data_IF_889040226548
#
_entry.id   IF_889040226548
#
_cell.length_a   1.000
_cell.length_b   1.000
_cell.length_c   1.000
_cell.angle_alpha   90.00
_cell.angle_beta   90.00
_cell.angle_gamma   90.00
#
_symmetry.space_group_name_H-M   'P 1'
#
loop_
_entity.id
_entity.type
_entity.pdbx_description
1 polymer ?
#
# COMPACT_ATOMS: atom_id res chain seq x y z
N UNK A 1 4.42 23.90 19.74
CA UNK A 1 4.55 22.99 18.30
C UNK A 1 3.42 23.86 17.49
N UNK A 2 3.62 24.30 16.18
CA UNK A 2 2.55 24.81 14.96
C UNK A 2 2.38 23.32 14.67
N UNK A 3 1.41 22.61 15.04
CA UNK A 3 1.40 21.38 14.54
C UNK A 3 0.58 21.59 12.60
N UNK A 4 0.39 22.87 12.32
CA UNK A 4 -0.36 23.18 10.96
C UNK A 4 1.10 22.52 10.45
N UNK A 5 1.90 22.37 10.62
CA UNK A 5 3.16 22.21 9.43
C UNK A 5 3.81 21.04 9.58
N UNK A 6 2.93 20.38 10.07
CA UNK A 6 3.67 18.30 10.61
C UNK A 6 2.77 17.39 9.87
N UNK A 7 3.04 16.99 8.96
CA UNK A 7 2.12 16.43 8.22
C UNK A 7 2.37 14.47 8.62
N UNK A 8 1.45 13.79 8.63
CA UNK A 8 1.72 12.48 8.83
C UNK A 8 2.22 11.69 7.90
N UNK A 9 2.54 11.91 6.99
CA UNK A 9 3.18 11.37 5.51
C UNK A 9 4.34 11.66 5.28
N UNK A 10 5.06 12.85 6.63
CA UNK A 10 6.35 12.91 6.40
C UNK A 10 7.39 11.78 6.43
N UNK A 11 8.15 11.22 5.47
CA UNK A 11 9.22 10.08 6.30
C UNK A 11 10.21 10.35 7.65
N UNK A 12 10.36 11.32 7.99
CA UNK A 12 10.80 11.82 8.91
C UNK A 12 11.21 13.01 9.90
N UNK A 13 10.03 13.23 11.24
CA UNK A 13 10.40 14.36 12.15
C UNK A 13 10.86 13.72 13.21
N UNK A 14 11.55 14.66 14.11
CA UNK A 14 12.60 14.51 15.18
C UNK A 14 13.05 15.51 15.49
N UNK A 15 13.76 15.53 16.62
CA UNK A 15 14.25 17.11 17.35
C UNK A 15 15.34 16.80 18.19
N UNK A 16 16.19 17.89 17.80
CA UNK A 16 17.53 17.38 18.96
C UNK A 16 17.63 17.02 20.34
N UNK A 17 18.25 16.36 20.34
CA UNK A 17 18.30 15.69 21.46
C UNK A 17 19.48 16.48 22.90
N UNK A 18 20.10 17.41 22.27
CA UNK A 18 21.23 18.24 22.81
C UNK A 18 21.59 19.54 21.50
N UNK A 19 21.96 20.54 22.14
CA UNK A 19 22.34 21.63 21.02
C UNK A 19 23.21 20.79 20.35
N UNK A 20 22.79 21.56 18.65
CA UNK A 20 24.42 21.11 17.92
C UNK A 20 24.54 22.32 17.15
N UNK A 21 25.90 22.30 17.21
CA UNK A 21 26.80 23.27 15.90
C UNK A 21 26.69 22.74 14.86
N UNK A 22 26.42 23.36 13.44
CA UNK A 22 26.42 23.13 12.33
C UNK A 22 27.93 22.70 12.06
N UNK A 23 28.33 21.99 11.24
CA UNK A 23 29.90 22.18 10.64
C UNK A 23 30.12 22.58 9.59
N UNK A 24 28.96 23.08 8.69
CA UNK A 24 28.57 23.74 7.41
C UNK A 24 28.15 25.13 7.43
N UNK A 25 27.45 25.82 8.51
CA UNK A 25 27.13 27.16 8.59
C UNK A 25 27.41 27.44 9.86
N UNK A 26 28.43 27.13 10.81
CA UNK A 26 28.23 27.80 12.13
C UNK A 26 26.83 27.72 12.79
N UNK A 27 25.92 27.97 12.68
CA UNK A 27 24.61 28.01 13.27
C UNK A 27 24.41 26.96 14.38
N UNK A 28 24.19 27.63 15.57
CA UNK A 28 23.83 26.75 16.64
C UNK A 28 22.30 26.91 16.74
N UNK A 29 21.29 25.25 16.81
CA UNK A 29 20.62 25.29 16.75
C UNK A 29 19.61 24.42 18.56
N UNK A 30 19.11 25.07 18.98
CA UNK A 30 18.78 24.53 20.40
C UNK A 30 18.52 23.27 20.27
N UNK A 31 18.51 22.17 21.55
CA UNK A 31 18.05 21.25 22.31
C UNK A 31 16.28 21.23 21.91
N UNK A 32 16.08 20.80 21.45
CA UNK A 32 14.42 20.09 21.38
C UNK A 32 14.54 21.04 19.69
N UNK A 33 15.03 21.15 19.03
CA UNK A 33 14.90 21.90 17.82
C UNK A 33 14.07 20.83 16.37
N UNK A 34 13.72 21.23 15.76
CA UNK A 34 12.84 19.82 15.04
C UNK A 34 13.63 19.44 13.58
N UNK A 35 13.94 18.36 13.43
CA UNK A 35 14.74 17.79 12.53
C UNK A 35 13.71 17.26 11.52
N UNK A 36 13.85 17.63 10.44
CA UNK A 36 12.92 17.07 9.11
C UNK A 36 14.21 16.85 8.26
N UNK A 37 13.31 15.33 7.88
CA UNK A 37 14.19 15.06 6.46
C UNK A 37 13.53 15.97 5.47
N UNK A 38 14.36 16.41 4.51
CA UNK A 38 14.13 16.74 3.41
C UNK A 38 15.23 16.76 1.98
N UNK A 39 14.57 17.12 1.08
CA UNK A 39 15.00 16.79 -0.54
C UNK A 39 15.27 18.04 -1.09
N UNK A 40 16.34 18.73 -1.76
CA UNK A 40 16.61 19.76 -2.57
C UNK A 40 16.63 19.27 -3.76
N UNK A 41 15.29 19.36 -4.93
CA UNK A 41 15.28 19.26 -6.09
C UNK A 41 15.74 20.48 -6.93
N UNK A 42 16.49 20.52 -7.84
CA UNK A 42 16.81 21.41 -8.65
C UNK A 42 15.45 21.32 -10.21
N UNK A 43 15.00 22.50 -10.13
CA UNK A 43 14.18 22.59 -10.92
C UNK A 43 14.73 23.24 -12.14
N UNK A 44 15.20 24.02 -12.31
CA UNK A 44 16.34 24.67 -13.06
C UNK A 44 17.48 25.53 -12.71
N UNK A 45 18.77 26.29 -13.98
CA UNK A 45 19.70 26.64 -13.01
C UNK A 45 19.74 27.75 -11.82
N UNK A 46 18.25 28.40 -11.42
CA UNK A 46 17.96 29.42 -10.79
C UNK A 46 17.57 29.12 -9.26
N UNK A 47 16.89 27.56 -9.62
CA UNK A 47 15.40 27.75 -8.84
C UNK A 47 15.92 26.08 -8.32
N UNK A 48 15.58 26.11 -6.83
CA UNK A 48 15.74 24.76 -6.35
C UNK A 48 14.09 24.76 -5.24
N UNK A 49 13.76 23.46 -5.90
CA UNK A 49 12.53 23.35 -4.71
C UNK A 49 12.62 22.21 -3.16
N UNK A 50 12.69 22.44 -1.96
CA UNK A 50 12.77 21.93 -0.82
C UNK A 50 11.29 21.82 -0.69
N UNK A 51 11.62 19.57 -0.73
CA UNK A 51 10.49 19.52 0.19
C UNK A 51 10.62 18.37 1.37
N UNK A 52 9.66 18.35 2.18
CA UNK A 52 9.48 16.64 2.98
C UNK A 52 9.93 15.72 2.17
N UNK A 53 10.81 14.96 2.62
CA UNK A 53 11.05 13.86 1.75
C UNK A 53 9.60 12.82 2.37
N UNK A 54 8.64 12.90 1.87
CA UNK A 54 7.35 11.55 2.30
C UNK A 54 7.50 10.14 2.58
N UNK A 55 6.69 9.53 3.28
CA UNK A 55 7.20 8.20 3.64
C UNK A 55 6.41 7.75 2.02
N UNK A 56 6.42 6.62 1.41
CA UNK A 56 6.42 6.09 0.51
C UNK A 56 4.76 5.21 0.89
N UNK A 57 5.05 4.28 2.07
CA UNK A 57 3.72 3.76 2.29
C UNK A 57 2.98 4.65 2.61
N UNK A 58 2.72 5.70 3.62
CA UNK A 58 2.08 6.60 3.89
C UNK A 58 1.27 7.43 2.84
N UNK A 59 1.66 7.74 1.61
CA UNK A 59 1.39 8.32 0.37
C UNK A 59 0.26 7.21 -0.30
N UNK A 60 0.98 6.01 -0.07
CA UNK A 60 0.44 5.32 -1.11
C UNK A 60 -1.16 3.98 -0.37
N UNK A 61 -0.98 4.46 0.66
CA UNK A 61 -2.20 4.05 1.71
C UNK A 61 -3.10 4.86 1.47
N UNK A 62 -3.08 6.16 1.19
CA UNK A 62 -3.56 7.57 1.44
C UNK A 62 -4.26 6.89 0.07
N UNK A 63 -3.43 7.13 -0.82
CA UNK A 63 -4.13 7.31 -2.62
C UNK A 63 -5.42 6.10 -2.48
N UNK A 64 -4.42 4.52 -1.74
CA UNK A 64 -5.56 3.49 -1.75
C UNK A 64 -7.06 3.74 -1.12
N UNK A 65 -6.82 4.38 -0.06
CA UNK A 65 -8.25 4.52 0.89
C UNK A 65 -8.93 5.69 0.40
N UNK A 66 -8.74 6.72 -0.77
CA UNK A 66 -8.99 7.78 -1.33
C UNK A 66 -9.88 7.14 -2.40
N UNK A 67 -8.91 6.76 -3.22
CA UNK A 67 -9.58 5.89 -4.40
C UNK A 67 -10.82 5.16 -4.11
N UNK A 68 -10.53 4.10 -2.76
CA UNK A 68 -11.44 3.40 -2.48
C UNK A 68 -12.95 3.99 -1.99
N UNK A 69 -12.92 4.96 -0.78
CA UNK A 69 -13.50 5.63 -0.37
C UNK A 69 -14.88 6.51 -2.20
N UNK A 70 -14.36 7.04 -2.98
CA UNK A 70 -14.67 7.46 -4.31
C UNK A 70 -15.49 6.14 -5.12
N UNK A 71 -14.45 5.09 -5.29
CA UNK A 71 -15.20 3.86 -5.67
C UNK A 71 -16.85 3.70 -5.00
N UNK A 72 -16.69 3.78 -3.24
CA UNK A 72 -17.93 3.51 -3.00
C UNK A 72 -18.67 4.50 -2.81
N UNK A 73 -18.68 5.73 -2.99
CA UNK A 73 -18.74 6.67 -3.33
C UNK A 73 -20.45 6.54 -4.68
N UNK A 74 -19.26 6.05 -5.62
CA UNK A 74 -20.06 6.08 -7.03
C UNK A 74 -20.69 5.05 -6.73
N UNK A 75 -20.27 3.40 -6.32
CA UNK A 75 -21.37 1.84 -6.09
C UNK A 75 -22.72 2.51 -5.25
N UNK A 76 -22.63 3.33 -4.39
CA UNK A 76 -23.94 4.04 -3.37
C UNK A 76 -25.01 4.51 -3.95
N UNK A 77 -24.27 5.33 -4.54
CA UNK A 77 -25.09 6.55 -6.18
C UNK A 77 -26.19 5.42 -6.67
N UNK A 78 -25.03 4.88 -7.92
CA UNK A 78 -25.50 4.49 -8.56
C UNK A 78 -27.04 2.59 -8.09
N UNK A 79 -26.92 2.71 -6.70
CA UNK A 79 -27.91 1.56 -6.18
C UNK A 79 -27.16 0.36 -6.35
N UNK A 80 -26.53 -0.11 -5.96
CA UNK A 80 -25.59 -1.02 -6.82
C UNK A 80 -26.00 -1.75 -5.55
N UNK A 81 -26.01 -1.55 -4.11
CA UNK A 81 -25.98 -2.56 -2.86
C UNK A 81 -27.48 -2.07 -2.50
N UNK A 82 -28.24 -1.58 -2.89
CA UNK A 82 -29.49 -1.54 -2.09
C UNK A 82 -30.38 -3.03 -2.47
N UNK A 83 -30.61 -3.21 -0.80
CA UNK A 83 -31.67 -4.20 -0.94
C UNK A 83 -33.26 -4.34 -1.83
N UNK A 84 -33.27 -5.89 -2.35
CA UNK A 84 -34.47 -5.98 -3.05
C UNK A 84 -35.96 -5.45 -2.65
N UNK A 85 -35.82 -5.44 -0.90
CA UNK A 85 -37.22 -4.93 -0.49
C UNK A 85 -38.09 -3.91 -0.89
N UNK A 86 -37.29 -2.72 -1.58
CA UNK A 86 -37.86 -1.83 -2.14
C UNK A 86 -38.80 -2.14 -3.36
N UNK A 87 -38.87 -3.58 -4.02
CA UNK A 87 -39.42 -3.31 -5.26
C UNK A 87 -40.43 -4.79 -5.29
N UNK A 88 -41.33 -4.79 -4.23
CA UNK A 88 -42.44 -5.73 -4.06
C UNK A 88 -43.39 -5.60 -5.15
N UNK A 89 -43.02 -5.45 -6.39
CA UNK A 89 -44.30 -5.73 -7.20
C UNK A 89 -43.50 -6.83 -8.71
N UNK A 90 -43.37 -8.03 -8.75
CA UNK A 90 -43.12 -9.16 -9.70
C UNK A 90 -42.27 -10.05 -9.24
N UNK A 91 -42.80 -11.01 -8.94
CA UNK A 91 -42.47 -12.61 -8.56
C UNK A 91 -41.30 -13.10 -9.78
N UNK A 92 -40.36 -13.29 -9.99
CA UNK A 92 -39.75 -14.71 -10.70
C UNK A 92 -38.45 -13.27 -11.60
N UNK A 93 -38.04 -12.55 -11.71
CA UNK A 93 -37.20 -11.45 -12.71
C UNK A 93 -36.09 -11.23 -11.60
N UNK A 94 -34.61 -11.86 -12.00
CA UNK A 94 -33.51 -11.11 -10.90
C UNK A 94 -33.76 -9.87 -11.56
N UNK A 95 -33.18 -8.62 -10.30
CA UNK A 95 -33.35 -7.18 -10.66
C UNK A 95 -31.91 -6.87 -11.51
N UNK A 96 -32.08 -6.36 -12.42
CA UNK A 96 -31.07 -6.18 -13.45
C UNK A 96 -30.30 -4.73 -12.68
N UNK A 97 -29.29 -4.24 -12.15
CA UNK A 97 -29.12 -3.10 -11.82
C UNK A 97 -27.81 -2.78 -12.76
N UNK A 98 -27.79 -1.09 -13.27
CA UNK A 98 -26.75 -0.86 -13.99
C UNK A 98 -26.65 0.26 -13.50
N UNK A 99 -25.13 1.15 -13.94
CA UNK A 99 -24.39 2.70 -13.77
C UNK A 99 -25.45 3.57 -14.67
N UNK A 100 -25.55 4.57 -14.41
CA UNK A 100 -26.26 5.70 -14.75
C UNK A 100 -25.59 5.98 -16.14
N UNK A 101 -24.34 5.86 -16.63
CA UNK A 101 -23.65 5.83 -17.94
C UNK A 101 -22.12 4.84 -17.82
N UNK A 102 -22.10 4.53 -18.90
CA UNK A 102 -20.94 4.43 -18.95
C UNK A 102 -19.54 5.28 -18.18
N UNK A 103 -19.87 6.29 -18.40
CA UNK A 103 -18.14 7.51 -17.56
C UNK A 103 -18.28 6.82 -16.44
N UNK A 104 -19.55 6.62 -15.88
CA UNK A 104 -19.55 6.44 -13.88
C UNK A 104 -19.34 4.94 -13.78
N UNK A 105 -19.76 4.19 -14.66
CA UNK A 105 -18.76 2.45 -14.64
C UNK A 105 -17.64 2.50 -14.78
N UNK A 106 -17.02 3.56 -15.44
CA UNK A 106 -15.62 3.66 -15.75
C UNK A 106 -14.80 3.88 -14.78
N UNK A 107 -15.43 5.55 -14.01
CA UNK A 107 -14.47 5.81 -13.13
C UNK A 107 -14.65 4.96 -11.82
N UNK A 108 -15.70 4.47 -11.54
CA UNK A 108 -15.73 3.05 -10.65
C UNK A 108 -14.81 2.12 -10.64
N UNK A 109 -14.50 1.57 -11.67
CA UNK A 109 -13.25 0.57 -12.31
C UNK A 109 -11.97 1.05 -12.02
N UNK A 110 -11.87 2.11 -12.49
CA UNK A 110 -10.69 3.04 -12.49
C UNK A 110 -9.87 3.08 -11.18
N UNK A 111 -11.24 3.82 -10.03
CA UNK A 111 -11.24 4.15 -8.74
C UNK A 111 -10.36 2.69 -7.70
N UNK A 112 -11.41 1.56 -7.90
CA UNK A 112 -11.56 0.16 -7.59
C UNK A 112 -9.76 0.04 -7.86
N UNK A 113 -9.50 -0.18 -9.06
CA UNK A 113 -7.91 -0.12 -9.72
C UNK A 113 -6.92 0.47 -8.98
N UNK A 114 -7.25 1.55 -8.90
CA UNK A 114 -6.31 2.57 -8.39
C UNK A 114 -5.66 2.28 -6.85
N UNK A 115 -6.97 1.78 -6.35
CA UNK A 115 -7.21 1.34 -4.54
C UNK A 115 -6.50 -0.18 -4.41
N UNK A 116 -6.18 -0.54 -5.37
CA UNK A 116 -5.68 -2.21 -5.45
C UNK A 116 -4.00 -1.91 -5.80
N UNK A 117 -4.08 -1.25 -6.74
CA UNK A 117 -2.74 -1.20 -7.32
C UNK A 117 -1.70 -0.40 -6.04
N UNK A 118 -2.14 0.92 -5.54
CA UNK A 118 -1.49 1.54 -4.20
C UNK A 118 -1.87 1.06 -3.14
N UNK A 119 -2.60 -0.19 -2.44
CA UNK A 119 -2.31 -0.84 -1.63
C UNK A 119 -1.51 -1.71 -1.54
N UNK A 120 -1.00 -2.20 -3.01
CA UNK A 120 0.01 -3.17 -3.06
C UNK A 120 1.44 -2.25 -2.64
N UNK A 121 1.18 -1.35 -3.80
CA UNK A 121 2.71 -0.60 -3.83
C UNK A 121 2.84 -0.04 -2.06
N UNK A 122 2.02 0.03 -1.36
CA UNK A 122 2.06 0.33 0.27
C UNK A 122 2.69 -0.46 0.54
N UNK A 123 2.68 -2.10 0.22
CA UNK A 123 3.31 -2.81 1.37
C UNK A 123 4.27 -3.61 0.51
N UNK A 124 4.61 -3.00 -0.74
CA UNK A 124 6.70 -3.30 -1.09
C UNK A 124 7.25 -1.95 -0.22
N UNK A 125 6.30 -0.86 -0.43
CA UNK A 125 6.84 0.21 -0.22
C UNK A 125 7.28 0.13 1.50
N UNK A 126 6.72 -0.55 2.57
CA UNK A 126 6.83 -0.79 3.33
C UNK A 126 8.11 -1.84 4.30
N UNK A 127 7.83 -2.99 3.12
CA UNK A 127 9.06 -3.93 3.25
C UNK A 127 10.18 -3.37 3.05
N UNK A 128 10.72 -2.75 2.12
CA UNK A 128 11.37 -2.42 1.80
C UNK A 128 12.47 -1.38 2.18
N UNK A 129 11.25 0.00 3.41
CA UNK A 129 11.54 0.65 4.24
C UNK A 129 12.26 -0.30 5.56
N UNK A 130 11.50 -0.90 5.63
CA UNK A 130 11.95 -1.95 7.21
C UNK A 130 13.68 -2.81 6.94
N UNK A 131 13.70 -3.25 5.82
CA UNK A 131 14.98 -3.63 5.32
C UNK A 131 16.37 -3.06 6.14
N UNK A 132 16.50 -3.42 6.88
CA UNK A 132 18.26 -2.64 7.14
C UNK A 132 19.06 -3.06 5.96
N UNK A 133 20.11 -1.74 5.93
CA UNK A 133 20.92 -1.48 4.73
C UNK A 133 22.03 -2.45 4.73
N UNK A 134 22.34 -3.19 6.27
CA UNK A 134 23.44 -4.02 6.31
C UNK A 134 23.09 -5.73 6.75
N UNK A 135 21.42 -5.83 6.73
CA UNK A 135 20.96 -6.86 6.26
C UNK A 135 21.35 -7.81 4.79
N UNK A 136 22.08 -8.95 5.53
CA UNK A 136 21.78 -10.19 4.25
C UNK A 136 21.05 -11.40 4.50
N UNK A 137 19.93 -11.81 3.48
CA UNK A 137 19.41 -12.83 3.10
C UNK A 137 19.94 -13.64 2.70
N UNK A 138 20.35 -14.95 3.03
CA UNK A 138 20.73 -16.26 2.58
C UNK A 138 19.81 -17.23 2.20
N UNK A 139 19.88 -17.24 0.56
CA UNK A 139 18.82 -18.15 0.49
C UNK A 139 20.05 -19.55 -0.62
N UNK A 140 18.88 -20.57 -0.50
CA UNK A 140 19.27 -21.67 -1.66
C UNK A 140 18.92 -21.25 -3.09
N UNK A 141 19.77 -21.45 -3.95
CA UNK A 141 19.60 -21.53 -5.14
C UNK A 141 18.86 -23.16 -5.62
N UNK A 142 18.16 -23.58 -7.38
CA UNK A 142 17.49 -24.33 -7.38
C UNK A 142 18.52 -25.93 -7.27
N UNK A 143 19.95 -25.83 -6.93
CA UNK A 143 20.58 -26.55 -6.22
C UNK A 143 20.75 -26.57 -5.03
N UNK A 144 20.72 -27.47 -4.23
CA UNK A 144 21.04 -27.64 -2.63
C UNK A 144 22.12 -26.94 -1.86
N UNK A 145 23.23 -26.83 -2.94
CA UNK A 145 24.55 -27.03 -2.63
C UNK A 145 24.83 -25.44 -3.01
N UNK A 146 24.62 -24.20 -3.35
CA UNK A 146 24.72 -22.88 -3.04
C UNK A 146 23.95 -22.24 -2.70
N UNK A 147 24.85 -21.59 -1.29
CA UNK A 147 24.15 -20.23 -0.58
C UNK A 147 24.52 -19.38 -1.29
N UNK A 148 23.59 -18.39 -1.70
CA UNK A 148 23.39 -16.91 -2.42
C UNK A 148 22.75 -16.33 -1.40
N UNK A 149 23.95 -15.42 -0.73
CA UNK A 149 23.94 -14.29 -0.11
C UNK A 149 23.21 -12.89 -0.98
N UNK A 150 22.60 -12.50 -0.64
CA UNK A 150 21.46 -11.14 -1.01
C UNK A 150 21.68 -9.89 -0.12
N UNK A 151 22.12 -8.93 -0.13
CA UNK A 151 22.23 -7.66 -0.12
C UNK A 151 20.93 -6.93 0.06
N UNK A 152 20.55 -5.95 0.61
CA UNK A 152 19.16 -5.23 0.56
C UNK A 152 19.28 -4.69 -0.87
N UNK A 153 20.05 -4.49 -1.56
CA UNK A 153 19.21 -3.46 -2.90
C UNK A 153 19.11 -5.23 -4.14
N UNK A 154 19.75 -6.34 -3.71
CA UNK A 154 19.02 -7.69 -4.59
C UNK A 154 17.98 -8.07 -3.65
N UNK A 155 17.80 -8.10 -2.43
CA UNK A 155 16.34 -8.40 -1.87
C UNK A 155 15.54 -7.61 -2.56
N UNK A 156 15.50 -6.02 -2.42
CA UNK A 156 13.97 -5.61 -3.25
C UNK A 156 13.82 -5.49 -4.51
N UNK A 157 15.15 -6.29 -5.15
CA UNK A 157 14.99 -6.20 -6.65
C UNK A 157 14.64 -6.90 -7.14
N UNK A 158 15.05 -8.59 -6.78
CA UNK A 158 14.67 -9.71 -7.04
C UNK A 158 13.80 -10.76 -6.32
N UNK A 159 13.93 -10.42 -4.99
CA UNK A 159 13.28 -10.98 -3.82
C UNK A 159 11.52 -11.12 -4.09
N UNK A 160 10.93 -12.01 -4.60
CA UNK A 160 9.63 -11.72 -4.22
C UNK A 160 9.20 -11.24 -2.88
N UNK A 161 7.72 -10.44 -3.03
CA UNK A 161 7.31 -9.81 -1.91
C UNK A 161 6.39 -10.80 -0.95
N UNK A 162 6.06 -12.02 -1.48
CA UNK A 162 5.91 -13.51 -0.53
C UNK A 162 6.72 -13.50 -0.04
N UNK A 163 8.21 -13.87 -0.57
CA UNK A 163 9.00 -14.45 0.35
C UNK A 163 9.54 -13.35 1.62
N UNK A 164 9.73 -12.13 1.13
CA UNK A 164 9.87 -10.74 2.05
C UNK A 164 9.14 -10.86 3.00
N UNK A 165 7.81 -11.35 2.75
CA UNK A 165 6.87 -11.16 4.13
C UNK A 165 6.54 -12.54 4.92
N UNK A 166 7.23 -14.09 4.08
CA UNK A 166 6.95 -14.46 5.11
C UNK A 166 8.30 -15.42 5.19
N UNK A 167 9.08 -14.78 4.97
CA UNK A 167 10.89 -15.17 5.52
C UNK A 167 11.65 -14.24 6.22
N UNK A 168 11.86 -13.14 4.84
CA UNK A 168 12.71 -11.87 5.59
C UNK A 168 12.42 -11.69 6.10
N UNK A 169 11.20 -10.71 6.53
CA UNK A 169 10.54 -9.74 7.99
C UNK A 169 10.51 -10.22 9.03
N UNK A 170 9.97 -11.57 9.20
CA UNK A 170 10.12 -12.76 10.10
C UNK A 170 11.21 -12.78 10.68
N UNK A 171 12.71 -13.26 9.83
CA UNK A 171 14.12 -12.90 10.50
C UNK A 171 14.44 -12.04 10.78
N UNK A 172 13.76 -10.61 10.22
CA UNK A 172 14.79 -8.97 10.75
C UNK A 172 13.78 -8.89 12.15
N UNK A 173 12.85 -9.00 11.84
CA UNK A 173 11.86 -8.53 13.15
C UNK A 173 11.61 -9.78 14.22
N UNK A 174 12.30 -10.88 13.94
CA UNK A 174 12.13 -12.04 15.02
C UNK A 174 10.82 -12.07 15.42
N UNK A 175 9.95 -12.35 14.33
CA UNK A 175 8.57 -12.56 15.03
C UNK A 175 8.04 -13.89 13.83
N UNK A 176 6.98 -14.65 13.84
CA UNK A 176 6.75 -15.74 13.59
C UNK A 176 6.36 -15.73 11.92
N UNK A 177 5.96 -16.36 11.12
CA UNK A 177 5.84 -16.30 9.34
C UNK A 177 4.34 -16.19 9.45
N UNK A 178 3.40 -15.15 8.95
CA UNK A 178 2.61 -14.85 8.77
C UNK A 178 1.57 -16.20 8.03
N UNK A 179 1.86 -16.97 7.62
CA UNK A 179 1.57 -17.43 6.14
C UNK A 179 -0.05 -18.60 6.84
N UNK A 180 0.14 -18.74 8.16
CA UNK A 180 -1.20 -19.05 8.25
C UNK A 180 -2.30 -18.44 8.95
N UNK A 181 -1.98 -17.25 8.72
CA UNK A 181 -2.92 -15.93 9.45
C UNK A 181 -4.08 -15.66 8.61
N UNK A 182 -4.93 -14.64 8.90
CA UNK A 182 -6.19 -14.19 8.03
C UNK A 182 -5.67 -13.09 7.06
N UNK A 183 -4.14 -12.39 7.49
CA UNK A 183 -3.93 -10.99 7.24
C UNK A 183 -3.23 -11.45 5.82
N UNK A 184 -2.66 -13.35 5.96
CA UNK A 184 -1.97 -13.56 4.93
C UNK A 184 -2.77 -14.12 3.70
N UNK A 185 -4.07 -14.22 4.09
CA UNK A 185 -4.94 -14.73 3.04
C UNK A 185 -5.30 -13.79 2.53
N UNK A 186 -5.64 -12.45 3.14
CA UNK A 186 -5.84 -11.07 2.54
C UNK A 186 -4.95 -10.72 1.93
N UNK A 187 -3.52 -10.74 1.87
CA UNK A 187 -2.51 -10.03 0.74
C UNK A 187 -2.58 -11.16 -0.29
N UNK A 188 -2.49 -12.32 0.15
CA UNK A 188 -2.99 -13.43 -1.58
C UNK A 188 -4.24 -13.02 -2.14
N UNK A 189 -4.74 -12.79 -1.80
CA UNK A 189 -6.33 -11.99 -2.42
C UNK A 189 -5.85 -11.06 -3.58
N UNK A 190 -5.61 -9.96 -2.66
CA UNK A 190 -5.11 -8.80 -3.16
C UNK A 190 -3.73 -9.45 -4.09
N UNK A 191 -3.09 -9.59 -4.07
CA UNK A 191 -2.00 -10.14 -4.86
C UNK A 191 -2.43 -10.66 -6.33
N UNK A 192 -3.16 -11.44 -6.09
CA UNK A 192 -3.74 -12.73 -7.18
C UNK A 192 -4.29 -10.84 -8.06
N UNK A 193 -4.98 -10.33 -7.57
CA UNK A 193 -6.02 -9.33 -8.26
C UNK A 193 -5.30 -8.21 -8.94
N UNK A 194 -4.45 -7.92 -8.21
CA UNK A 194 -2.98 -6.87 -8.80
C UNK A 194 -2.57 -7.38 -9.99
N UNK A 195 -1.91 -8.42 -9.82
CA UNK A 195 -0.85 -9.54 -10.92
C UNK A 195 -2.08 -9.60 -11.95
N UNK A 196 -3.40 -9.71 -11.97
CA UNK A 196 -4.30 -9.73 -13.07
C UNK A 196 -4.61 -8.46 -13.69
N UNK A 197 -4.66 -7.55 -12.89
CA UNK A 197 -4.69 -5.86 -13.49
C UNK A 197 -3.28 -5.68 -14.36
N UNK A 198 -2.14 -5.76 -13.76
CA UNK A 198 -1.14 -5.26 -14.56
C UNK A 198 -0.83 -6.84 -15.96
N UNK A 199 -1.04 -7.59 -15.20
CA UNK A 199 -1.05 -8.45 -16.44
C UNK A 199 -2.34 -9.38 -16.87
N UNK A 200 -3.27 -8.23 -17.44
CA UNK A 200 -4.50 -8.89 -17.69
C UNK A 200 -4.23 -9.14 -19.23
N UNK A 201 -5.19 -10.42 -19.26
CA UNK A 201 -4.96 -11.69 -20.10
C UNK A 201 -5.76 -11.30 -21.47
N UNK A 202 -6.28 -11.69 -22.09
CA UNK A 202 -7.92 -11.82 -23.41
C UNK A 202 -8.98 -12.73 -22.94
N UNK A 203 -8.62 -13.36 -21.99
CA UNK A 203 -9.75 -13.82 -21.32
C UNK A 203 -10.58 -12.98 -20.70
N UNK A 204 -10.09 -11.40 -19.84
CA UNK A 204 -10.74 -10.62 -19.44
C UNK A 204 -11.16 -9.86 -20.00
N UNK A 205 -10.87 -9.88 -21.28
CA UNK A 205 -11.26 -8.87 -22.29
C UNK A 205 -12.58 -9.23 -23.25
N UNK A 206 -12.97 -10.83 -23.00
CA UNK A 206 -14.22 -11.06 -23.73
C UNK A 206 -15.35 -10.92 -23.00
N UNK A 207 -16.92 -11.08 -23.79
CA UNK A 207 -17.45 -10.97 -23.06
C UNK A 207 -18.20 -12.17 -22.44
N UNK A 208 -18.56 -12.30 -21.02
CA UNK A 208 -18.95 -13.16 -20.15
C UNK A 208 -20.26 -13.21 -19.58
N UNK A 209 -20.67 -14.06 -19.24
CA UNK A 209 -21.44 -14.61 -18.57
C UNK A 209 -21.65 -14.19 -16.88
N UNK A 210 -22.69 -14.39 -16.06
CA UNK A 210 -22.27 -14.46 -14.69
C UNK A 210 -21.64 -15.50 -14.20
N UNK A 211 -21.29 -16.91 -14.75
CA UNK A 211 -20.97 -17.87 -14.42
C UNK A 211 -19.67 -17.93 -14.62
N UNK A 212 -19.00 -17.42 -15.62
CA UNK A 212 -17.47 -17.27 -16.02
C UNK A 212 -16.45 -16.25 -15.14
N UNK A 213 -15.76 -16.50 -14.15
CA UNK A 213 -15.23 -15.11 -13.37
C UNK A 213 -14.50 -14.60 -14.31
N UNK A 214 -14.19 -13.32 -14.45
CA UNK A 214 -13.73 -12.56 -15.04
C UNK A 214 -13.19 -11.22 -13.79
N UNK A 215 -11.66 -11.09 -14.23
CA UNK A 215 -11.27 -9.85 -13.62
C UNK A 215 -12.29 -8.22 -13.04
N UNK A 216 -13.40 -8.28 -13.95
CA UNK A 216 -14.59 -7.43 -13.86
C UNK A 216 -15.34 -8.07 -13.12
N UNK A 217 -15.34 -9.37 -12.69
CA UNK A 217 -16.66 -9.98 -11.69
C UNK A 217 -15.40 -9.70 -10.09
N UNK A 218 -13.86 -9.58 -10.10
CA UNK A 218 -13.38 -9.70 -8.89
C UNK A 218 -13.30 -8.25 -8.41
N UNK A 219 -13.34 -7.54 -9.42
CA UNK A 219 -13.32 -5.74 -8.84
C UNK A 219 -14.69 -5.37 -8.34
N UNK A 220 -15.40 -6.05 -8.63
CA UNK A 220 -16.95 -5.66 -7.66
C UNK A 220 -17.16 -6.11 -7.05
N UNK A 221 -16.59 -7.18 -6.16
CA UNK A 221 -16.52 -8.38 -4.72
C UNK A 221 -15.51 -7.99 -4.34
N UNK A 222 -14.54 -6.88 -4.14
CA UNK A 222 -13.06 -6.92 -3.34
C UNK A 222 -14.12 -6.18 -2.08
N UNK A 223 -13.44 -6.69 -0.83
CA UNK A 223 -13.55 -5.62 0.36
C UNK A 223 -12.22 -4.77 0.70
N UNK A 224 -12.13 -3.70 1.52
CA UNK A 224 -11.86 -2.75 1.47
C UNK A 224 -10.25 -3.09 1.41
N UNK A 225 -9.47 -2.61 0.65
CA UNK A 225 -8.40 -2.54 0.11
C UNK A 225 -6.90 -2.22 0.45
N UNK A 226 -7.04 -1.00 1.13
CA UNK A 226 -5.98 -0.17 1.88
C UNK A 226 -6.35 -1.19 3.52
N UNK A 227 -7.28 -1.85 3.90
CA UNK A 227 -7.49 -2.38 4.97
C UNK A 227 -6.75 -3.54 4.94
N UNK A 228 -6.67 -4.07 3.60
CA UNK A 228 -6.10 -5.77 3.08
C UNK A 228 -4.51 -5.53 3.59
N UNK A 229 -3.69 -4.30 3.56
CA UNK A 229 -2.93 -3.77 2.78
C UNK A 229 -2.67 -4.14 4.54
N UNK A 230 -2.83 -2.88 5.15
CA UNK A 230 -2.80 -2.62 6.50
C UNK A 230 -2.60 -4.41 7.14
N UNK A 231 -4.27 -4.80 7.61
CA UNK A 231 -3.85 -6.02 8.53
C UNK A 231 -2.78 -6.92 8.02
N UNK A 232 -1.66 -6.94 6.90
CA UNK A 232 -0.49 -7.90 7.35
C UNK A 232 1.03 -6.60 7.63
N UNK A 233 0.91 -5.33 7.37
CA UNK A 233 1.71 -4.62 7.93
C UNK A 233 1.61 -4.15 9.38
N UNK A 234 -0.03 -4.55 9.66
CA UNK A 234 -0.38 -4.61 11.26
C UNK A 234 0.22 -5.84 12.21
N UNK A 235 0.90 -6.58 11.26
CA UNK A 235 0.97 -7.99 11.77
C UNK A 235 2.54 -7.57 11.93
N UNK A 236 2.96 -6.88 11.17
CA UNK A 236 4.86 -6.98 11.55
C UNK A 236 5.45 -5.41 12.39
N UNK A 237 4.25 -4.28 12.48
CA UNK A 237 4.53 -3.05 13.20
C UNK A 237 4.21 -3.75 14.73
N UNK A 238 3.69 -4.50 14.81
CA UNK A 238 3.48 -4.92 16.43
C UNK A 238 4.71 -5.36 17.07
N UNK A 239 5.84 -6.03 16.16
CA UNK A 239 7.25 -6.26 16.40
C UNK A 239 8.44 -5.49 16.06
N UNK A 240 8.24 -4.17 15.84
CA UNK A 240 8.58 -2.90 15.54
C UNK A 240 9.24 -2.21 16.79
N UNK A 241 10.49 -1.99 17.19
CA UNK A 241 10.86 -1.02 18.25
C UNK A 241 10.06 0.41 18.71
N UNK A 242 10.11 1.11 17.07
CA UNK A 242 9.02 2.10 17.07
C UNK A 242 8.56 2.29 16.16
N UNK A 243 6.99 2.81 16.33
CA UNK A 243 5.85 2.20 15.16
C UNK A 243 6.07 3.38 14.33
N UNK A 244 5.65 3.32 12.92
CA UNK A 244 5.60 4.05 11.79
C UNK A 244 4.91 4.88 12.08
N UNK A 245 4.81 7.03 12.21
CA UNK A 245 4.05 8.13 12.73
C UNK A 245 2.47 7.80 11.57
N UNK A 246 2.62 6.87 10.38
CA UNK A 246 1.84 7.32 9.56
C UNK A 246 0.66 5.97 10.11
N UNK A 247 1.10 5.27 11.14
CA UNK A 247 0.47 3.96 11.27
C UNK A 247 -1.12 3.84 12.26
N UNK A 248 -0.81 5.26 12.57
CA UNK A 248 -2.18 5.52 13.51
C UNK A 248 -3.37 6.18 12.51
N UNK A 249 -3.31 6.26 11.47
CA UNK A 249 -3.83 7.79 10.71
C UNK A 249 -5.01 6.08 10.01
N UNK A 250 -4.84 4.85 9.69
CA UNK A 250 -5.41 4.24 9.40
C UNK A 250 -6.34 3.43 10.54
N UNK A 251 -7.63 3.28 10.45
CA UNK A 251 -8.19 2.32 11.61
C UNK A 251 -9.03 1.61 10.83
#
# INVERSE_FOLDING_TARGET
>A
MDDNKNDWRMQLITSLAEDWTSPWSGQTAPKGSQITLCSVIKLNKKKNLTIAVPNATALCLNISKRSWKLSREIRTKSGIDKSQKSQKSQKSQKSQVSFESYSQEFDYIESVMESIVMAFTAMEAFVNEVIPDDFKYHTHRKSEIIIEEMDKTQIERWLSIEEKFSTVLPEILQTPSPKKLRCWQGFKKLKKIRDRIIHMKAADRKSSGPETPTLWHELFNVEPLFSQAKDIIDYFVKSMESKPRWHGEYK
#
